data_IF_064572466826
#
_entry.id   IF_064572466826
#
_cell.length_a   1.000
_cell.length_b   1.000
_cell.length_c   1.000
_cell.angle_alpha   90.00
_cell.angle_beta   90.00
_cell.angle_gamma   90.00
#
_symmetry.space_group_name_H-M   'P 1'
#
loop_
_entity.id
_entity.type
_entity.pdbx_description
1 polymer ?
#
# COMPACT_ATOMS: atom_id res chain seq x y z
N UNK A 1 -11.46 22.00 -12.40
CA UNK A 1 -11.15 20.47 -11.33
C UNK A 1 -11.00 20.75 -9.59
N UNK A 2 -12.14 19.24 -9.00
CA UNK A 2 -12.47 19.67 -7.74
C UNK A 2 -11.27 19.67 -6.98
N UNK A 3 -10.88 20.24 -5.56
CA UNK A 3 -9.59 20.12 -5.02
C UNK A 3 -9.19 19.15 -4.31
N UNK A 4 -10.13 18.39 -3.82
CA UNK A 4 -9.75 16.44 -3.92
C UNK A 4 -9.08 15.84 -4.83
N UNK A 5 -9.89 16.30 -6.53
CA UNK A 5 -8.96 15.24 -7.58
C UNK A 5 -6.94 16.11 -7.69
N UNK A 6 -6.99 18.00 -7.53
CA UNK A 6 -5.81 18.12 -7.31
C UNK A 6 -5.28 17.11 -6.25
N UNK A 7 -5.37 17.27 -5.28
CA UNK A 7 -4.69 16.42 -4.43
C UNK A 7 -4.48 15.46 -4.73
N UNK A 8 -5.82 14.34 -4.90
CA UNK A 8 -4.84 12.90 -5.66
C UNK A 8 -3.79 12.92 -6.62
N UNK A 9 -3.84 13.67 -7.42
CA UNK A 9 -3.02 13.80 -8.66
C UNK A 9 -1.29 14.30 -8.09
N UNK A 10 -1.47 14.64 -7.46
CA UNK A 10 -0.25 15.30 -6.30
C UNK A 10 0.59 13.71 -5.56
N UNK A 11 -0.09 13.27 -4.89
CA UNK A 11 -0.08 11.90 -4.08
C UNK A 11 0.22 11.01 -5.38
N UNK A 12 -0.32 10.60 -6.42
CA UNK A 12 0.15 10.08 -7.84
C UNK A 12 1.43 10.28 -8.28
N UNK A 13 1.76 11.71 -7.89
CA UNK A 13 2.80 12.24 -8.85
C UNK A 13 4.36 11.82 -7.78
N UNK A 14 3.76 12.15 -6.46
CA UNK A 14 4.46 11.85 -5.25
C UNK A 14 5.22 10.41 -5.33
N UNK A 15 4.30 9.15 -5.12
CA UNK A 15 4.43 8.16 -5.31
C UNK A 15 5.07 7.50 -6.56
N UNK A 16 5.00 7.71 -7.93
CA UNK A 16 5.92 7.55 -9.04
C UNK A 16 7.22 8.10 -8.70
N UNK A 17 7.18 9.56 -7.90
CA UNK A 17 8.74 9.59 -7.83
C UNK A 17 9.54 8.53 -7.08
N UNK A 18 8.85 8.21 -5.76
CA UNK A 18 9.12 7.21 -5.02
C UNK A 18 9.48 5.69 -5.34
N UNK A 19 8.50 5.49 -6.60
CA UNK A 19 9.19 4.46 -7.44
C UNK A 19 10.27 4.19 -7.92
N UNK A 20 10.28 5.78 -8.57
CA UNK A 20 11.53 5.80 -9.59
C UNK A 20 13.07 5.92 -8.67
N UNK A 21 12.75 6.36 -7.71
CA UNK A 21 14.12 6.06 -6.66
C UNK A 21 14.45 5.13 -6.23
N UNK A 22 13.32 4.42 -6.23
CA UNK A 22 13.44 3.08 -5.43
C UNK A 22 14.58 1.89 -6.44
N UNK A 23 13.82 2.45 -7.80
CA UNK A 23 14.37 1.43 -8.79
C UNK A 23 15.89 1.47 -9.25
N UNK A 24 16.14 2.97 -8.70
CA UNK A 24 17.89 3.60 -9.35
C UNK A 24 18.62 3.15 -7.85
N UNK A 25 17.99 2.78 -7.11
CA UNK A 25 18.82 2.68 -5.50
C UNK A 25 19.02 1.04 -5.59
N UNK A 26 17.76 0.18 -5.91
CA UNK A 26 17.68 -0.94 -6.12
C UNK A 26 19.00 -1.85 -6.55
N UNK A 27 19.55 -1.85 -7.50
CA UNK A 27 21.16 -2.60 -7.93
C UNK A 27 22.12 -1.80 -6.66
N UNK A 28 22.33 -0.88 -5.88
CA UNK A 28 23.19 -0.40 -5.17
C UNK A 28 23.35 -0.96 -3.17
N UNK A 29 21.90 -1.22 -3.07
CA UNK A 29 21.84 -1.85 -2.05
C UNK A 29 22.57 -2.83 -0.81
N UNK A 30 23.01 -3.85 -2.25
CA UNK A 30 23.72 -5.01 -1.49
C UNK A 30 25.21 -4.68 -1.60
N UNK A 31 25.63 -3.90 -1.89
CA UNK A 31 27.19 -3.39 -1.91
C UNK A 31 27.45 -2.14 -0.87
N UNK A 32 26.21 -1.17 -0.64
CA UNK A 32 26.69 0.12 0.21
C UNK A 32 25.40 0.21 1.06
N UNK A 33 25.80 -0.23 2.65
CA UNK A 33 24.69 -0.17 3.82
C UNK A 33 23.96 0.96 3.86
N UNK A 34 24.38 2.49 3.09
CA UNK A 34 24.13 4.01 3.57
C UNK A 34 23.10 3.69 2.19
N UNK A 35 22.97 3.09 1.16
CA UNK A 35 22.38 2.93 0.04
C UNK A 35 21.46 2.37 0.67
N UNK A 36 21.28 1.29 1.25
CA UNK A 36 20.12 0.47 2.01
C UNK A 36 19.03 1.45 2.82
N UNK A 37 20.23 2.34 3.55
CA UNK A 37 18.81 2.60 4.74
C UNK A 37 18.53 4.08 3.87
N UNK A 38 19.02 4.39 2.93
CA UNK A 38 17.91 5.82 1.74
C UNK A 38 16.89 4.86 1.19
N UNK A 39 17.21 3.44 0.64
CA UNK A 39 16.24 2.63 -0.07
C UNK A 39 14.77 2.85 0.86
N UNK A 40 15.44 2.26 2.36
CA UNK A 40 14.35 1.96 3.17
C UNK A 40 13.88 2.96 3.69
N UNK A 41 14.12 3.94 3.80
CA UNK A 41 13.18 5.40 4.04
C UNK A 41 12.19 5.81 2.90
N UNK A 42 13.10 5.60 1.73
CA UNK A 42 12.27 6.05 0.28
C UNK A 42 11.03 4.87 0.70
N UNK A 43 11.18 4.08 0.78
CA UNK A 43 10.12 2.95 0.94
C UNK A 43 9.43 3.02 1.65
N UNK A 44 9.70 3.33 3.28
CA UNK A 44 8.44 3.98 4.41
C UNK A 44 8.05 4.87 3.65
N UNK A 45 8.52 6.09 3.22
CA UNK A 45 7.74 7.34 2.40
C UNK A 45 6.72 6.91 1.61
N UNK A 46 6.70 5.98 0.73
CA UNK A 46 5.91 5.67 -0.49
C UNK A 46 4.94 4.66 0.51
N UNK A 47 5.05 3.81 1.19
CA UNK A 47 3.99 3.41 1.92
C UNK A 47 2.95 4.07 2.81
N UNK A 48 3.71 5.10 3.21
CA UNK A 48 2.87 6.35 3.77
C UNK A 48 1.95 7.23 2.73
N UNK A 49 2.75 7.60 1.76
CA UNK A 49 1.88 8.30 0.53
C UNK A 49 0.86 7.19 0.03
N UNK A 50 0.87 6.47 -0.40
CA UNK A 50 0.30 4.92 -0.47
C UNK A 50 -1.30 5.17 0.36
N UNK A 51 -1.00 4.96 1.68
CA UNK A 51 -2.14 5.05 2.39
C UNK A 51 -2.98 6.53 2.95
N UNK A 52 -2.20 7.70 2.93
CA UNK A 52 -3.04 8.75 2.65
C UNK A 52 -3.65 9.03 1.57
N UNK A 53 -3.23 8.05 0.37
CA UNK A 53 -3.87 8.10 -1.31
C UNK A 53 -5.10 7.30 -0.93
N UNK A 54 -4.67 6.09 -0.48
CA UNK A 54 -6.31 5.19 -0.41
C UNK A 54 -7.20 5.72 0.45
N UNK A 55 -6.99 6.34 1.49
CA UNK A 55 -7.92 7.12 2.44
C UNK A 55 -8.51 8.26 2.10
N UNK A 56 -7.67 9.27 0.97
CA UNK A 56 -8.92 9.77 0.58
C UNK A 56 -9.48 9.43 -0.75
N UNK A 57 -8.85 8.61 -1.73
CA UNK A 57 -9.65 8.36 -3.17
C UNK A 57 -10.22 7.13 -2.34
N UNK A 58 -10.90 5.74 -1.25
CA UNK A 58 -11.66 5.49 -0.59
C UNK A 58 -11.84 5.90 0.82
N UNK A 59 -13.09 6.98 0.55
CA UNK A 59 -13.93 6.70 1.87
C UNK A 59 -14.88 5.56 2.28
N UNK A 60 -14.46 4.45 2.64
CA UNK A 60 -15.46 3.40 3.15
C UNK A 60 -17.05 3.74 3.29
N UNK A 61 -17.70 4.07 2.51
CA UNK A 61 -19.17 4.12 2.43
C UNK A 61 -19.30 3.64 4.31
N UNK A 62 -20.60 4.02 5.16
CA UNK A 62 -20.89 2.89 6.18
C UNK A 62 -21.46 1.44 5.91
N UNK A 63 -21.78 1.89 4.53
CA UNK A 63 -22.60 0.29 4.06
C UNK A 63 -21.19 -0.76 3.39
N UNK A 64 -20.07 -0.10 2.91
CA UNK A 64 -19.27 -1.03 2.81
C UNK A 64 -18.71 -1.75 4.35
N UNK A 65 -18.42 -1.01 5.11
CA UNK A 65 -17.68 -1.33 6.62
C UNK A 65 -19.33 -2.41 7.63
N UNK A 66 -20.13 -2.26 7.07
CA UNK A 66 -21.23 -3.05 7.41
C UNK A 66 -21.45 -4.76 6.73
N UNK A 67 -21.26 -4.07 5.15
CA UNK A 67 -21.17 -5.53 4.52
C UNK A 67 -19.81 -6.52 5.02
N UNK A 68 -18.65 -5.84 5.15
CA UNK A 68 -17.66 -6.46 5.90
C UNK A 68 -17.73 -7.10 7.03
N UNK A 69 -18.42 -6.63 8.32
CA UNK A 69 -19.06 -7.03 9.16
C UNK A 69 -19.50 -7.96 9.25
N UNK A 70 -20.51 -7.74 8.63
CA UNK A 70 -21.66 -9.20 8.13
C UNK A 70 -21.34 -10.35 7.47
N UNK A 71 -20.16 -10.20 6.51
CA UNK A 71 -19.35 -11.30 5.56
C UNK A 71 -18.68 -11.82 6.42
N UNK A 72 -19.10 -13.17 7.70
CA UNK A 72 -19.15 -14.26 8.04
C UNK A 72 -18.34 -15.13 7.58
N UNK A 73 -17.46 -14.84 7.08
CA UNK A 73 -15.86 -16.04 5.95
C UNK A 73 -15.94 -16.87 7.46
N UNK A 74 -16.53 -18.29 7.38
CA UNK A 74 -16.06 -18.61 8.20
C UNK A 74 -14.40 -18.99 8.09
N UNK A 75 -13.64 -18.86 9.10
CA UNK A 75 -12.13 -19.25 8.88
C UNK A 75 -12.27 -20.98 8.52
N UNK A 76 -11.48 -20.98 7.39
CA UNK A 76 -11.19 -22.09 7.00
C UNK A 76 -10.38 -23.06 8.20
N UNK A 77 -11.26 -24.02 8.77
CA UNK A 77 -10.21 -24.70 10.17
C UNK A 77 -9.01 -25.42 9.44
N UNK A 78 -8.28 -26.05 10.51
CA UNK A 78 -6.83 -26.61 9.46
C UNK A 78 -7.23 -27.57 9.02
N UNK A 79 -8.10 -28.72 9.70
CA UNK A 79 -8.72 -29.56 8.91
C UNK A 79 -9.96 -29.68 7.84
N UNK A 80 -10.06 -27.98 6.81
CA UNK A 80 -10.61 -28.03 5.85
C UNK A 80 -9.17 -28.04 4.91
N UNK A 81 -8.16 -28.02 5.46
CA UNK A 81 -7.21 -28.20 4.04
C UNK A 81 -6.77 -29.59 3.98
N UNK A 82 -6.82 -30.51 4.79
CA UNK A 82 -6.65 -32.05 4.55
C UNK A 82 -7.87 -32.89 3.78
N UNK A 83 -8.81 -32.45 2.99
CA UNK A 83 -9.84 -33.06 2.51
C UNK A 83 -9.64 -34.17 1.32
N UNK A 84 -8.10 -34.56 1.32
CA UNK A 84 -8.03 -35.53 0.12
C UNK A 84 -6.72 -36.34 1.20
N UNK A 85 -6.81 -36.56 1.97
CA UNK A 85 -6.28 -37.89 2.63
C UNK A 85 -6.80 -38.92 3.21
#
# INVERSE_FOLDING_TARGET
>A
MSRKKKILARFEQEILSCKKKLKELEPHIKHNASIAVAYNRKLVEKAILVDRYKKLAFRPTLTSKIRGAFSFQRPKLICDFFQDV
#
